data_IF_672837476738
#
_entry.id   IF_672837476738
#
_cell.length_a   1.000
_cell.length_b   1.000
_cell.length_c   1.000
_cell.angle_alpha   90.00
_cell.angle_beta   90.00
_cell.angle_gamma   90.00
#
_symmetry.space_group_name_H-M   'P 1'
#
loop_
_entity.id
_entity.type
_entity.pdbx_description
1 polymer ?
#
# COMPACT_ATOMS: atom_id res chain seq x y z
N UNK A 1 60.41 -10.88 29.53
CA UNK A 1 61.74 -9.59 29.77
C UNK A 1 62.76 -9.80 29.11
N UNK A 2 63.08 -8.00 28.30
CA UNK A 2 62.71 -7.14 28.96
C UNK A 2 62.53 -6.09 28.05
N UNK A 3 61.07 -5.09 28.24
CA UNK A 3 61.75 -4.04 29.17
C UNK A 3 62.65 -3.19 28.50
N UNK A 4 62.43 -1.75 28.03
CA UNK A 4 62.12 -0.78 29.29
C UNK A 4 61.82 0.48 28.31
N UNK A 5 61.22 1.41 29.45
CA UNK A 5 59.86 2.19 28.87
C UNK A 5 61.31 3.51 29.04
N UNK A 6 60.50 5.20 29.42
CA UNK A 6 60.48 6.19 28.85
C UNK A 6 61.43 7.18 29.19
N UNK A 7 61.31 8.94 29.55
CA UNK A 7 61.22 9.92 29.45
C UNK A 7 61.14 11.26 28.82
N UNK A 8 60.56 12.06 29.30
CA UNK A 8 60.51 12.91 30.02
C UNK A 8 59.19 13.77 29.82
N UNK A 9 58.07 14.71 30.49
CA UNK A 9 58.18 15.03 32.21
C UNK A 9 58.79 16.42 31.89
N UNK A 10 57.63 17.77 32.02
CA UNK A 10 57.58 18.53 33.02
C UNK A 10 56.38 19.03 32.96
N UNK A 11 55.40 19.24 33.86
CA UNK A 11 55.29 19.82 35.00
C UNK A 11 55.58 21.30 34.67
N UNK A 12 54.54 22.83 35.48
CA UNK A 12 53.76 22.32 36.88
C UNK A 12 53.01 23.93 36.62
N UNK A 13 51.72 23.65 37.38
CA UNK A 13 50.91 24.22 38.72
C UNK A 13 51.15 26.05 37.70
N UNK A 14 50.29 26.87 38.36
CA UNK A 14 49.10 26.89 39.18
C UNK A 14 48.29 28.17 39.17
N UNK A 15 47.40 28.78 39.89
CA UNK A 15 46.71 29.84 40.07
C UNK A 15 45.48 30.54 39.68
N UNK A 16 44.45 30.42 40.66
CA UNK A 16 43.05 31.65 40.38
C UNK A 16 43.79 32.13 41.44
N UNK A 17 43.41 33.32 40.99
CA UNK A 17 42.06 33.61 42.24
C UNK A 17 41.01 34.98 41.22
N UNK A 18 39.72 34.78 42.06
CA UNK A 18 38.58 35.09 41.92
C UNK A 18 38.17 37.04 41.12
N UNK A 19 37.71 37.04 40.42
CA UNK A 19 36.98 38.91 40.84
C UNK A 19 35.70 38.87 39.96
N UNK A 20 34.91 39.92 40.64
CA UNK A 20 33.22 39.62 40.57
C UNK A 20 32.75 40.55 39.87
N UNK A 21 31.23 40.16 39.08
CA UNK A 21 30.54 40.74 38.33
C UNK A 21 29.00 40.10 37.48
N UNK A 22 28.29 41.29 38.27
CA UNK A 22 26.76 41.37 37.75
C UNK A 22 25.39 40.02 37.33
N UNK A 23 24.74 39.41 38.38
CA UNK A 23 23.83 38.90 38.21
C UNK A 23 22.65 39.63 37.46
N UNK A 24 23.01 39.59 36.00
CA UNK A 24 21.00 40.14 35.48
C UNK A 24 20.44 38.71 35.72
N UNK A 25 18.84 39.26 36.96
CA UNK A 25 17.91 38.72 36.58
C UNK A 25 17.00 39.39 34.90
N UNK A 26 17.22 38.28 33.83
CA UNK A 26 16.40 39.13 33.18
C UNK A 26 14.99 37.78 33.78
N UNK A 27 13.64 39.19 33.68
CA UNK A 27 12.52 38.82 33.92
C UNK A 27 12.05 38.71 32.77
N UNK A 28 11.48 37.37 32.10
CA UNK A 28 11.24 36.81 30.89
C UNK A 28 9.14 36.95 31.64
N UNK A 29 8.90 38.09 31.09
CA UNK A 29 7.60 38.17 31.15
C UNK A 29 7.10 37.54 30.26
N UNK A 30 6.18 36.00 30.33
CA UNK A 30 6.02 35.35 29.79
C UNK A 30 4.35 35.77 29.00
N UNK A 31 4.74 35.61 27.52
CA UNK A 31 3.88 36.05 26.51
C UNK A 31 2.91 34.49 26.56
N UNK A 32 2.11 34.35 27.09
CA UNK A 32 0.91 33.49 27.02
C UNK A 32 0.29 33.48 25.58
N UNK A 33 1.08 32.67 24.55
CA UNK A 33 0.75 31.77 23.48
C UNK A 33 -0.84 31.88 23.61
N UNK A 34 -1.59 31.97 22.87
CA UNK A 34 -2.77 31.69 22.79
C UNK A 34 -2.84 30.55 22.48
N UNK A 35 -3.16 29.25 23.08
CA UNK A 35 -3.63 27.62 22.78
C UNK A 35 -4.23 27.76 21.08
N UNK A 36 -2.97 26.93 21.03
CA UNK A 36 -2.57 26.75 19.58
C UNK A 36 -4.07 26.59 18.66
N UNK A 37 -4.69 27.19 17.53
CA UNK A 37 -5.06 27.24 16.69
C UNK A 37 -4.16 25.86 15.83
N UNK A 38 -5.27 24.76 16.01
CA UNK A 38 -4.54 23.74 14.56
C UNK A 38 -3.93 24.00 13.58
N UNK A 39 -3.19 24.16 12.54
CA UNK A 39 -2.31 24.75 11.16
C UNK A 39 -3.69 23.89 10.59
N UNK A 40 -4.29 24.59 9.97
CA UNK A 40 -5.53 23.94 9.03
C UNK A 40 -4.17 23.61 7.99
N UNK A 41 -4.63 22.73 7.20
CA UNK A 41 -3.37 22.13 6.39
C UNK A 41 -4.75 21.70 5.00
N UNK A 42 -4.15 21.65 3.77
CA UNK A 42 -5.05 21.38 2.83
C UNK A 42 -4.63 20.16 2.40
N UNK A 43 -5.53 19.22 1.87
CA UNK A 43 -5.12 17.91 1.27
C UNK A 43 -6.28 17.60 0.27
N UNK A 44 -6.20 16.77 -0.91
CA UNK A 44 -7.00 16.71 -2.23
C UNK A 44 -7.08 14.89 -1.94
N UNK A 45 -8.50 14.77 -2.33
CA UNK A 45 -8.83 13.53 -2.45
C UNK A 45 -8.45 13.01 -3.86
N UNK A 46 -7.70 11.77 -3.72
CA UNK A 46 -6.76 10.84 -4.54
C UNK A 46 -6.75 9.48 -3.99
N UNK A 47 -6.57 8.39 -5.24
CA UNK A 47 -6.40 7.43 -5.20
C UNK A 47 -7.58 6.35 -4.73
N UNK A 48 -8.78 6.87 -5.40
CA UNK A 48 -10.39 6.74 -4.70
C UNK A 48 -10.81 7.81 -6.31
N UNK A 49 -12.51 7.13 -6.71
CA UNK A 49 -12.96 8.24 -7.53
C UNK A 49 -14.02 8.97 -6.39
N UNK A 50 -14.16 8.18 -4.95
CA UNK A 50 -14.50 9.34 -3.69
C UNK A 50 -14.28 8.86 -2.77
N UNK A 51 -14.37 9.55 -1.75
CA UNK A 51 -14.11 8.56 -0.37
C UNK A 51 -15.14 9.66 0.31
N UNK A 52 -16.07 8.47 1.36
CA UNK A 52 -16.65 9.33 2.16
C UNK A 52 -16.44 10.00 3.30
N UNK A 53 -17.44 11.40 3.82
CA UNK A 53 -17.08 12.07 4.91
C UNK A 53 -18.05 11.47 6.04
N UNK A 54 -17.62 10.94 7.10
CA UNK A 54 -18.45 10.79 8.38
C UNK A 54 -18.00 11.45 9.91
N UNK A 55 -19.32 11.20 10.27
CA UNK A 55 -19.44 11.94 11.56
C UNK A 55 -18.44 11.61 12.70
N UNK A 56 -17.71 10.63 12.69
CA UNK A 56 -16.57 10.15 13.65
C UNK A 56 -15.74 8.90 12.99
N UNK A 57 -14.74 9.11 13.48
CA UNK A 57 -13.49 8.35 12.86
C UNK A 57 -13.40 6.48 13.05
N UNK A 58 -14.63 5.68 12.59
CA UNK A 58 -14.62 4.51 12.36
C UNK A 58 -15.64 4.14 11.05
N UNK A 59 -15.31 3.21 10.63
CA UNK A 59 -16.65 3.07 8.98
C UNK A 59 -18.21 2.85 9.82
N UNK A 60 -18.17 2.30 10.67
CA UNK A 60 -19.28 2.40 11.62
C UNK A 60 -20.34 3.46 11.86
N UNK A 61 -19.98 4.69 11.68
CA UNK A 61 -20.35 6.08 11.76
C UNK A 61 -20.86 6.59 10.32
N UNK A 62 -21.90 7.37 10.91
CA UNK A 62 -22.85 8.32 9.95
C UNK A 62 -22.02 8.84 8.65
N UNK A 63 -22.41 8.19 7.33
CA UNK A 63 -21.61 9.09 6.01
C UNK A 63 -22.60 10.34 6.19
N UNK A 64 -21.60 11.37 6.39
CA UNK A 64 -22.09 12.61 6.17
C UNK A 64 -22.28 13.50 5.06
N UNK A 65 -21.41 13.06 4.12
CA UNK A 65 -20.68 13.66 2.40
C UNK A 65 -19.88 12.66 1.89
N UNK A 66 -19.65 12.95 0.92
CA UNK A 66 -19.10 12.37 -0.09
C UNK A 66 -18.06 13.41 -0.62
N UNK A 67 -16.53 13.49 -0.78
CA UNK A 67 -15.72 13.98 -1.15
C UNK A 67 -15.35 13.41 -2.57
N UNK A 68 -15.21 13.96 -4.11
CA UNK A 68 -14.98 13.68 -5.20
C UNK A 68 -13.57 13.09 -5.54
N UNK A 69 -12.83 12.60 -6.41
CA UNK A 69 -11.56 12.35 -6.93
C UNK A 69 -11.21 14.02 -6.95
N UNK A 70 -9.42 14.71 -6.43
CA UNK A 70 -9.58 16.05 -6.69
C UNK A 70 -10.24 16.86 -5.95
N UNK A 71 -11.38 16.45 -5.29
CA UNK A 71 -11.62 17.54 -4.53
C UNK A 71 -10.62 17.98 -2.93
N UNK A 72 -10.63 19.38 -3.27
CA UNK A 72 -9.71 20.04 -1.93
C UNK A 72 -10.49 19.40 -0.51
N UNK A 73 -9.28 18.91 0.51
CA UNK A 73 -10.07 18.77 1.96
C UNK A 73 -9.23 19.44 2.74
N UNK A 74 -10.53 20.26 3.85
CA UNK A 74 -9.49 21.18 4.85
C UNK A 74 -9.34 20.25 5.98
N UNK A 75 -7.91 20.08 6.24
CA UNK A 75 -7.73 19.06 7.25
C UNK A 75 -7.51 20.08 8.62
N UNK A 76 -8.01 19.59 9.66
CA UNK A 76 -8.20 20.45 10.87
C UNK A 76 -7.05 19.92 12.34
N UNK A 77 -6.52 18.50 12.08
CA UNK A 77 -5.78 18.17 12.76
C UNK A 77 -5.12 17.08 12.53
N UNK A 78 -4.68 15.75 13.33
CA UNK A 78 -3.79 15.09 13.47
C UNK A 78 -4.77 13.60 13.07
N UNK A 79 -4.36 12.47 12.77
CA UNK A 79 -5.15 11.45 12.16
C UNK A 79 -5.27 10.41 13.47
N UNK A 80 -7.13 10.38 13.20
CA UNK A 80 -7.75 9.69 14.76
C UNK A 80 -8.41 8.22 14.28
N UNK A 81 -7.58 6.82 15.11
CA UNK A 81 -8.35 6.10 14.52
C UNK A 81 -8.34 5.74 12.85
N UNK A 82 -6.93 6.44 11.93
CA UNK A 82 -6.74 6.17 10.52
C UNK A 82 -7.68 7.32 9.59
N UNK A 83 -8.10 7.96 10.32
CA UNK A 83 -9.05 9.11 9.61
C UNK A 83 -8.05 10.90 9.93
N UNK A 84 -8.30 11.52 9.18
CA UNK A 84 -8.01 13.02 9.47
C UNK A 84 -9.58 13.41 9.64
N UNK A 85 -9.25 14.19 10.62
CA UNK A 85 -10.64 15.51 11.45
C UNK A 85 -10.70 16.28 10.07
N UNK A 86 -11.88 16.92 9.59
CA UNK A 86 -11.88 17.56 8.48
C UNK A 86 -12.69 18.54 8.53
N UNK A 87 -12.82 20.03 7.72
CA UNK A 87 -13.88 20.66 7.71
C UNK A 87 -14.57 20.80 6.30
N UNK A 88 -15.57 19.75 6.04
CA UNK A 88 -16.26 19.84 5.00
C UNK A 88 -17.03 20.75 4.10
N UNK A 89 -16.99 22.11 3.82
CA UNK A 89 -18.36 23.07 3.38
C UNK A 89 -18.73 23.39 4.53
N UNK A 90 -18.15 23.82 5.82
CA UNK A 90 -18.56 23.85 6.95
C UNK A 90 -19.30 23.32 7.82
N UNK A 91 -18.88 21.82 8.23
CA UNK A 91 -18.90 20.85 8.87
C UNK A 91 -17.99 19.94 8.69
N UNK A 92 -17.75 19.95 10.34
CA UNK A 92 -16.96 19.06 10.68
C UNK A 92 -16.89 17.17 10.76
N UNK A 93 -16.28 16.86 10.42
CA UNK A 93 -15.86 15.47 9.90
C UNK A 93 -14.73 14.78 9.82
N UNK A 94 -15.15 13.43 9.30
CA UNK A 94 -13.95 12.77 9.36
C UNK A 94 -13.43 11.65 7.94
N UNK A 95 -12.26 12.04 7.35
CA UNK A 95 -12.23 11.21 6.10
C UNK A 95 -11.17 10.15 6.16
N UNK A 96 -11.64 9.21 5.62
CA UNK A 96 -9.86 8.17 5.45
C UNK A 96 -9.15 8.78 4.81
N UNK A 97 -7.73 8.29 5.53
CA UNK A 97 -6.67 9.32 5.48
C UNK A 97 -6.03 8.35 4.75
N UNK A 98 -5.85 7.27 4.30
CA UNK A 98 -5.52 6.69 2.56
C UNK A 98 -5.75 7.28 1.64
N UNK A 99 -6.64 8.27 1.82
CA UNK A 99 -7.67 8.80 0.35
C UNK A 99 -7.65 10.38 0.25
N UNK A 100 -6.38 10.70 0.86
CA UNK A 100 -6.41 12.19 0.69
C UNK A 100 -4.98 12.14 0.81
N UNK A 101 -4.05 12.47 -0.01
CA UNK A 101 -2.86 13.16 -0.77
C UNK A 101 -2.74 14.59 0.27
N UNK A 102 -1.62 14.43 1.40
CA UNK A 102 -1.14 15.63 1.69
C UNK A 102 -0.19 15.96 1.99
N UNK A 103 0.62 17.23 2.39
CA UNK A 103 2.22 17.80 2.33
C UNK A 103 2.91 16.91 0.81
N UNK A 104 2.22 16.51 -0.18
CA UNK A 104 2.86 15.56 -1.73
C UNK A 104 3.14 14.69 -1.49
N UNK A 105 2.95 13.66 -0.65
CA UNK A 105 2.87 12.69 -0.59
C UNK A 105 1.69 11.44 -1.19
N UNK A 106 2.07 11.24 -2.16
CA UNK A 106 0.79 10.27 -2.87
C UNK A 106 0.63 8.89 -2.03
N UNK A 107 -0.77 8.48 -1.81
CA UNK A 107 -0.87 6.75 -1.28
C UNK A 107 -0.05 6.22 -1.88
N UNK A 108 0.49 4.74 -1.13
CA UNK A 108 1.13 4.05 -0.88
C UNK A 108 1.04 2.45 0.28
N UNK A 109 -0.14 1.66 -1.10
CA UNK A 109 -0.74 0.57 0.70
C UNK A 109 0.13 -0.83 0.00
N UNK A 110 0.72 -0.78 1.48
CA UNK A 110 2.06 -2.29 1.48
C UNK A 110 1.38 -3.43 2.32
N UNK A 111 0.92 -2.84 3.27
CA UNK A 111 0.27 -4.10 4.62
C UNK A 111 -0.64 -3.44 4.90
N UNK A 112 -1.39 -3.87 5.68
CA UNK A 112 -2.88 -3.77 6.45
C UNK A 112 -2.44 -3.48 7.69
N UNK A 113 -3.12 -3.57 8.97
CA UNK A 113 -2.87 -3.15 10.43
C UNK A 113 -2.63 -4.83 11.00
N UNK A 114 -1.77 -4.79 11.58
CA UNK A 114 -1.21 -5.88 12.14
C UNK A 114 -1.95 -6.33 13.38
N UNK A 115 -2.85 -5.73 13.66
CA UNK A 115 -3.73 -6.28 14.93
C UNK A 115 -5.10 -6.80 14.73
N UNK A 116 -5.14 -7.31 13.29
CA UNK A 116 -6.18 -8.23 12.80
C UNK A 116 -5.36 -9.41 12.01
N UNK A 117 -5.34 -10.59 12.57
CA UNK A 117 -4.48 -11.50 11.81
C UNK A 117 -5.01 -11.68 10.31
N UNK A 118 -5.04 -10.68 9.58
CA UNK A 118 -5.41 -10.95 7.95
C UNK A 118 -4.05 -11.00 6.70
N UNK A 119 -4.93 -11.33 5.95
CA UNK A 119 -3.65 -11.66 4.99
C UNK A 119 -4.73 -11.46 3.65
N UNK A 120 -3.55 -11.10 2.59
CA UNK A 120 -4.44 -10.39 1.25
C UNK A 120 -3.46 -11.79 0.32
N UNK A 121 -3.79 -12.15 -0.80
CA UNK A 121 -3.25 -12.32 -2.13
C UNK A 121 -3.33 -11.73 -3.24
N UNK A 122 -2.64 -11.00 -3.71
CA UNK A 122 -2.39 -10.25 -4.88
C UNK A 122 -1.62 -11.31 -6.13
N UNK A 123 -2.89 -11.62 -7.34
CA UNK A 123 -2.01 -11.95 -8.57
C UNK A 123 -1.50 -11.01 -9.49
N UNK A 124 -0.41 -10.20 -9.72
CA UNK A 124 0.29 -10.01 -10.97
C UNK A 124 0.03 -10.69 -12.04
N UNK A 125 -0.99 -10.34 -12.95
CA UNK A 125 -1.33 -11.30 -14.36
C UNK A 125 -0.65 -10.47 -15.69
N UNK A 126 0.00 -11.15 -16.36
CA UNK A 126 0.44 -10.25 -17.51
C UNK A 126 2.35 -11.07 -17.93
N UNK A 127 2.46 -11.93 -17.35
CA UNK A 127 4.02 -12.55 -18.10
C UNK A 127 3.75 -12.98 -18.99
N UNK A 128 2.78 -13.42 -19.69
CA UNK A 128 2.58 -13.91 -20.90
C UNK A 128 2.45 -15.36 -21.43
N UNK A 129 2.11 -15.94 -20.17
CA UNK A 129 2.12 -17.65 -21.05
C UNK A 129 0.31 -17.88 -20.76
N UNK A 130 -0.01 -19.05 -20.89
CA UNK A 130 -1.19 -19.16 -20.78
C UNK A 130 -1.72 -18.90 -19.13
N UNK A 131 -2.31 -18.69 -18.85
CA UNK A 131 -3.11 -18.66 -17.28
C UNK A 131 -3.14 -20.34 -16.57
N UNK A 132 -2.90 -20.18 -15.46
CA UNK A 132 -3.23 -21.29 -14.24
C UNK A 132 -4.51 -21.95 -14.63
N UNK A 133 -4.97 -22.20 -15.00
CA UNK A 133 -6.36 -22.50 -14.23
C UNK A 133 -6.44 -23.75 -12.64
N UNK A 134 -5.45 -24.15 -12.93
CA UNK A 134 -5.30 -24.71 -11.21
C UNK A 134 -5.44 -23.70 -10.16
N UNK A 135 -4.48 -22.47 -10.46
CA UNK A 135 -4.54 -21.28 -9.51
C UNK A 135 -6.17 -21.33 -8.86
N UNK A 136 -6.54 -20.64 -9.87
CA UNK A 136 -8.26 -20.23 -10.03
C UNK A 136 -8.88 -20.90 -9.86
N UNK A 137 -9.65 -22.28 -9.93
CA UNK A 137 -10.13 -23.52 -9.16
C UNK A 137 -9.53 -23.76 -7.63
N UNK A 138 -8.38 -23.79 -7.40
CA UNK A 138 -7.91 -23.66 -6.00
C UNK A 138 -8.32 -22.72 -5.27
N UNK A 139 -8.54 -21.36 -5.53
CA UNK A 139 -9.34 -20.04 -4.69
C UNK A 139 -10.46 -20.16 -5.09
N UNK A 140 -10.99 -20.39 -5.48
CA UNK A 140 -12.46 -20.65 -5.99
C UNK A 140 -13.24 -22.26 -5.08
N UNK A 141 -12.41 -23.26 -5.48
CA UNK A 141 -12.70 -24.42 -4.49
C UNK A 141 -12.48 -23.98 -2.82
N UNK A 142 -11.56 -23.12 -2.54
CA UNK A 142 -10.94 -23.16 -0.72
C UNK A 142 -12.25 -22.16 -0.21
N UNK A 143 -12.87 -21.27 -1.25
CA UNK A 143 -13.50 -19.81 -1.14
C UNK A 143 -12.58 -18.60 -0.55
N UNK A 144 -11.42 -18.64 -1.47
CA UNK A 144 -10.28 -17.39 -0.49
C UNK A 144 -10.47 -16.52 -1.73
N UNK A 145 -10.51 -15.75 -0.85
CA UNK A 145 -10.63 -13.98 -1.69
C UNK A 145 -9.31 -13.61 -2.01
N UNK A 146 -9.05 -13.23 -3.22
CA UNK A 146 -8.18 -12.66 -3.88
C UNK A 146 -7.80 -11.69 -4.62
N UNK A 147 -6.76 -10.66 -4.74
CA UNK A 147 -7.04 -9.34 -5.65
C UNK A 147 -6.53 -9.73 -6.98
N UNK A 148 -6.90 -9.89 -8.15
CA UNK A 148 -6.66 -9.88 -9.43
C UNK A 148 -5.68 -9.18 -10.37
N UNK A 149 -4.84 -8.44 -11.00
CA UNK A 149 -4.31 -7.43 -11.55
C UNK A 149 -3.56 -7.83 -12.98
N UNK A 150 -4.65 -7.87 -13.93
CA UNK A 150 -4.43 -8.08 -15.41
C UNK A 150 -3.75 -6.80 -15.81
N UNK A 151 -2.47 -7.11 -16.78
CA UNK A 151 -2.22 -5.88 -17.60
C UNK A 151 -3.41 -5.94 -18.76
N UNK A 152 -3.50 -4.54 -19.57
CA UNK A 152 -4.64 -4.26 -20.32
C UNK A 152 -4.17 -5.01 -21.74
N UNK A 153 -3.25 -5.85 -22.00
CA UNK A 153 -2.35 -6.43 -23.18
C UNK A 153 -3.06 -7.75 -22.90
N UNK A 154 -3.18 -8.09 -21.27
CA UNK A 154 -3.00 -9.66 -21.46
C UNK A 154 -4.98 -10.14 -21.52
N UNK A 155 -5.79 -8.80 -20.58
CA UNK A 155 -6.88 -9.15 -20.80
C UNK A 155 -7.42 -9.40 -22.12
N UNK A 156 -7.24 -8.10 -22.96
CA UNK A 156 -7.36 -8.39 -24.55
C UNK A 156 -7.06 -9.36 -25.12
N UNK A 157 -6.22 -10.25 -24.99
CA UNK A 157 -5.54 -11.64 -25.39
C UNK A 157 -6.40 -12.92 -24.90
N UNK A 158 -6.93 -13.01 -23.48
CA UNK A 158 -7.40 -13.63 -22.74
C UNK A 158 -8.34 -13.37 -22.10
N UNK A 159 -9.39 -13.44 -23.30
CA UNK A 159 -11.02 -12.58 -22.11
C UNK A 159 -11.40 -13.41 -21.52
N UNK A 160 -11.54 -14.59 -22.46
CA UNK A 160 -12.57 -15.95 -21.17
C UNK A 160 -11.87 -16.58 -19.54
N UNK A 161 -10.77 -15.77 -19.98
CA UNK A 161 -10.23 -16.06 -18.31
C UNK A 161 -10.67 -15.29 -17.24
N UNK A 162 -10.57 -13.70 -18.28
CA UNK A 162 -10.54 -13.08 -17.27
C UNK A 162 -12.29 -12.55 -16.86
N UNK A 163 -12.90 -13.07 -17.65
CA UNK A 163 -14.36 -13.31 -17.42
C UNK A 163 -14.68 -14.27 -16.56
N UNK A 164 -14.34 -15.08 -16.40
CA UNK A 164 -14.57 -16.26 -15.16
C UNK A 164 -13.72 -15.69 -14.06
N UNK A 165 -12.89 -15.14 -14.01
CA UNK A 165 -12.15 -14.27 -13.24
C UNK A 165 -13.43 -13.36 -12.51
N UNK A 166 -14.09 -12.89 -12.85
CA UNK A 166 -15.19 -11.64 -12.50
C UNK A 166 -16.12 -12.39 -12.12
N UNK A 167 -16.61 -13.55 -12.82
CA UNK A 167 -17.89 -14.63 -12.43
C UNK A 167 -17.51 -14.97 -11.22
N UNK A 168 -16.26 -15.38 -10.76
CA UNK A 168 -16.25 -16.01 -9.66
C UNK A 168 -16.18 -15.22 -8.67
N UNK A 169 -16.16 -13.71 -8.80
CA UNK A 169 -15.93 -12.51 -8.06
C UNK A 169 -14.85 -12.28 -6.96
N UNK A 170 -13.65 -12.34 -7.91
CA UNK A 170 -12.50 -11.64 -7.05
C UNK A 170 -12.33 -10.71 -7.80
N UNK A 171 -11.56 -9.81 -6.87
CA UNK A 171 -11.27 -8.18 -6.96
C UNK A 171 -10.51 -8.19 -8.12
N UNK A 172 -10.60 -6.88 -9.02
CA UNK A 172 -10.10 -7.02 -10.51
C UNK A 172 -9.50 -5.43 -10.64
N UNK A 173 -8.47 -4.92 -10.04
CA UNK A 173 -7.34 -4.15 -10.38
C UNK A 173 -6.88 -4.11 -11.56
N UNK A 174 -6.07 -2.99 -11.71
CA UNK A 174 -5.27 -3.18 -12.95
C UNK A 174 -3.82 -2.96 -12.46
N UNK A 175 -3.03 -3.72 -14.08
CA UNK A 175 -0.93 -3.77 -13.54
C UNK A 175 -0.04 -2.82 -14.54
N UNK A 176 -1.15 -1.80 -15.31
CA UNK A 176 -0.98 -1.14 -16.03
C UNK A 176 -0.97 -1.72 -17.65
N UNK A 177 -0.85 -1.33 -18.24
CA UNK A 177 -1.01 -1.76 -19.56
C UNK A 177 0.14 -2.76 -20.53
N UNK A 178 1.26 -2.04 -20.12
CA UNK A 178 2.18 -2.94 -21.26
C UNK A 178 3.09 -3.20 -19.78
N UNK A 179 4.21 -4.26 -20.62
CA UNK A 179 5.32 -4.60 -19.24
C UNK A 179 6.50 -3.66 -19.60
N UNK A 180 6.08 -2.54 -19.03
CA UNK A 180 6.99 -1.43 -19.08
C UNK A 180 7.21 -0.46 -17.93
N UNK A 181 8.58 0.08 -17.39
CA UNK A 181 9.29 0.26 -16.16
C UNK A 181 8.20 1.78 -15.93
N UNK A 182 7.54 2.04 -15.67
CA UNK A 182 6.36 3.35 -15.66
C UNK A 182 7.28 4.48 -15.23
N UNK A 183 8.36 4.11 -14.17
CA UNK A 183 9.53 5.23 -13.80
C UNK A 183 10.34 5.50 -15.01
N UNK A 184 10.25 4.96 -15.97
CA UNK A 184 11.66 5.74 -17.12
C UNK A 184 10.51 6.23 -18.12
N UNK A 185 8.77 6.53 -17.42
CA UNK A 185 8.40 6.98 -19.16
C UNK A 185 8.24 8.48 -18.48
N UNK A 186 7.34 9.28 -19.39
CA UNK A 186 6.66 10.45 -19.67
C UNK A 186 5.53 10.30 -18.35
N UNK A 187 5.02 11.30 -18.28
CA UNK A 187 3.92 11.92 -17.57
C UNK A 187 2.70 11.32 -18.48
N UNK A 188 2.26 11.71 -19.15
CA UNK A 188 1.46 11.81 -20.26
C UNK A 188 1.46 9.84 -20.86
N UNK A 189 2.92 9.53 -20.46
CA UNK A 189 2.96 7.91 -21.00
C UNK A 189 2.54 7.29 -20.10
N UNK A 190 2.79 7.77 -18.52
CA UNK A 190 2.44 7.08 -17.19
C UNK A 190 0.82 6.96 -16.94
N UNK A 191 -0.05 7.80 -17.72
CA UNK A 191 -1.21 8.28 -17.41
C UNK A 191 -2.38 7.47 -18.86
N UNK A 192 -1.70 7.64 -19.57
CA UNK A 192 -2.05 6.63 -21.08
C UNK A 192 -1.53 5.35 -20.49
N UNK A 193 -0.71 4.41 -20.81
CA UNK A 193 -0.94 3.16 -19.74
C UNK A 193 -1.84 2.75 -19.36
N UNK A 194 -1.76 3.45 -18.00
CA UNK A 194 -3.11 3.10 -16.90
C UNK A 194 -4.46 3.38 -17.64
N UNK A 195 -4.49 4.37 -18.91
CA UNK A 195 -5.78 4.25 -18.95
C UNK A 195 -6.35 3.37 -19.60
N UNK A 196 -5.13 3.22 -20.79
CA UNK A 196 -5.54 2.11 -22.02
C UNK A 196 -5.64 0.96 -21.32
N UNK A 197 -5.06 0.79 -19.71
CA UNK A 197 -5.34 -1.14 -19.31
C UNK A 197 -6.27 -0.98 -18.98
N UNK A 198 -7.28 0.35 -17.86
CA UNK A 198 -8.10 0.64 -17.39
C UNK A 198 -9.39 -0.44 -18.67
N UNK A 199 -9.39 0.47 -19.40
CA UNK A 199 -10.37 0.73 -20.81
C UNK A 199 -10.54 -0.95 -21.21
N UNK A 200 -8.93 -1.56 -21.57
CA UNK A 200 -9.26 -2.62 -22.25
C UNK A 200 -10.03 -3.95 -21.04
N UNK A 201 -9.41 -3.55 -19.72
CA UNK A 201 -9.97 -4.35 -18.94
C UNK A 201 -11.28 -4.58 -18.66
N UNK A 202 -11.86 -3.42 -18.46
CA UNK A 202 -13.38 -3.25 -18.17
C UNK A 202 -14.51 -3.38 -19.50
N UNK A 203 -13.74 -3.19 -21.03
CA UNK A 203 -14.00 -3.96 -21.97
C UNK A 203 -14.67 -5.66 -21.93
N UNK A 204 -13.75 -5.93 -21.42
CA UNK A 204 -14.05 -7.25 -21.25
C UNK A 204 -15.20 -8.14 -19.85
N UNK A 205 -14.93 -7.40 -18.95
CA UNK A 205 -15.71 -7.47 -17.62
C UNK A 205 -16.86 -7.05 -17.53
N UNK A 206 -17.12 -6.26 -18.72
CA UNK A 206 -18.58 -5.25 -18.61
C UNK A 206 -18.72 -4.52 -17.39
N UNK A 207 -18.02 -4.01 -16.58
CA UNK A 207 -18.41 -3.46 -15.19
C UNK A 207 -16.72 -2.17 -15.40
N UNK A 208 -16.94 -1.41 -14.41
CA UNK A 208 -15.77 -0.72 -13.87
C UNK A 208 -14.78 -1.54 -13.31
N UNK A 209 -13.35 -1.38 -13.07
CA UNK A 209 -12.31 -2.20 -11.96
C UNK A 209 -12.67 -1.28 -11.05
N UNK A 210 -11.99 -2.49 -9.88
CA UNK A 210 -11.99 -1.67 -8.25
C UNK A 210 -10.48 -1.04 -8.63
N UNK A 211 -10.83 -0.36 -8.07
CA UNK A 211 -9.77 0.89 -8.04
C UNK A 211 -8.12 0.93 -7.22
N UNK A 212 -7.61 -0.14 -7.75
CA UNK A 212 -6.56 -0.65 -7.02
C UNK A 212 -5.54 -0.93 -8.82
N UNK A 213 -4.25 -0.49 -8.48
CA UNK A 213 -3.04 -0.33 -9.11
C UNK A 213 -2.16 -1.58 -8.77
N UNK A 214 -1.30 -2.17 -9.20
CA UNK A 214 -0.01 -2.36 -9.26
C UNK A 214 1.44 -2.36 -9.83
N UNK A 215 2.32 -1.24 -9.79
CA UNK A 215 3.43 -1.45 -10.69
C UNK A 215 4.34 -2.98 -11.64
N UNK A 216 4.22 -2.96 -12.51
CA UNK A 216 4.98 -3.86 -13.26
C UNK A 216 6.72 -3.64 -12.65
N UNK A 217 6.97 -4.72 -12.62
CA UNK A 217 8.34 -5.00 -11.59
C UNK A 217 8.50 -4.30 -10.35
N UNK A 218 7.30 -3.86 -9.88
CA UNK A 218 7.97 -3.34 -8.51
C UNK A 218 8.20 -1.93 -8.85
N UNK A 219 8.04 -1.34 -10.05
CA UNK A 219 8.72 -0.23 -11.20
C UNK A 219 8.25 1.36 -10.34
N UNK A 220 8.19 1.57 -9.56
CA UNK A 220 7.25 2.79 -9.19
C UNK A 220 8.04 3.40 -8.16
N UNK A 221 7.99 5.10 -7.87
CA UNK A 221 8.55 5.86 -7.19
C UNK A 221 7.33 7.26 -6.97
N UNK A 222 7.55 8.40 -6.27
CA UNK A 222 6.42 9.03 -5.81
C UNK A 222 5.55 9.54 -6.90
N UNK A 223 6.50 9.88 -8.05
CA UNK A 223 5.67 10.73 -9.76
C UNK A 223 4.95 9.55 -9.75
N UNK A 224 5.44 8.05 -9.89
CA UNK A 224 4.02 7.24 -10.65
C UNK A 224 3.05 6.97 -9.41
N UNK A 225 3.23 7.15 -8.50
CA UNK A 225 2.46 7.01 -7.83
C UNK A 225 0.87 8.17 -7.55
N UNK A 226 1.86 9.51 -7.68
CA UNK A 226 1.25 10.89 -7.98
C UNK A 226 -0.01 10.79 -8.99
N UNK A 227 0.33 10.32 -9.93
CA UNK A 227 -0.40 10.15 -11.46
C UNK A 227 -1.42 9.04 -11.43
N UNK A 228 -1.02 7.75 -11.05
CA UNK A 228 -1.89 7.57 -10.89
C UNK A 228 -3.16 7.13 -9.76
N UNK A 229 -2.85 7.62 -8.28
CA UNK A 229 -3.73 8.41 -7.63
C UNK A 229 -4.84 9.21 -8.28
N UNK A 230 -4.08 10.25 -9.01
CA UNK A 230 -4.88 11.43 -9.77
C UNK A 230 -5.67 11.18 -10.81
N UNK A 231 -5.83 9.96 -11.32
CA UNK A 231 -6.73 9.20 -11.89
C UNK A 231 -7.58 8.07 -11.33
N UNK A 232 -7.37 7.88 -9.85
CA UNK A 232 -8.71 7.18 -8.69
C UNK A 232 -8.39 6.17 -8.64
N UNK A 233 -6.51 5.45 -8.97
CA UNK A 233 -6.52 4.44 -8.58
C UNK A 233 -5.30 4.51 -7.08
N UNK A 234 -5.76 3.42 -6.19
CA UNK A 234 -4.94 3.54 -5.22
C UNK A 234 -3.74 2.42 -5.55
N UNK A 235 -2.50 3.21 -5.69
CA UNK A 235 -1.30 2.14 -5.86
C UNK A 235 -0.68 1.37 -4.49
N UNK A 236 -0.66 -0.17 -4.55
CA UNK A 236 -0.68 -1.39 -3.73
C UNK A 236 0.57 -1.81 -4.09
N UNK A 237 1.68 -2.44 -3.20
CA UNK A 237 2.67 -3.01 -3.31
C UNK A 237 2.52 -3.95 -2.23
N UNK A 238 3.23 -4.68 -2.18
CA UNK A 238 3.48 -5.92 -1.54
C UNK A 238 4.89 -6.14 -0.63
N UNK A 239 4.63 -6.59 0.58
CA UNK A 239 6.19 -6.80 1.76
C UNK A 239 6.18 -8.46 1.42
N UNK A 240 5.47 -9.68 0.74
CA UNK A 240 6.01 -10.71 0.78
C UNK A 240 6.00 -11.14 -0.74
N UNK A 241 7.29 -11.72 -0.84
CA UNK A 241 6.66 -11.92 -2.48
C UNK A 241 7.17 -13.53 -2.23
N UNK A 242 6.18 -14.24 -3.43
CA UNK A 242 6.46 -15.76 -3.49
C UNK A 242 7.61 -15.86 -4.26
N UNK A 243 8.02 -15.04 -5.79
CA UNK A 243 8.77 -15.21 -6.39
C UNK A 243 9.15 -16.73 -7.11
N UNK A 244 7.63 -16.63 -7.63
CA UNK A 244 7.25 -17.57 -8.35
C UNK A 244 6.83 -18.01 -9.92
N UNK A 245 7.40 -17.04 -10.60
CA UNK A 245 7.90 -16.73 -11.65
C UNK A 245 8.81 -17.39 -12.42
N UNK A 246 10.13 -17.56 -11.33
CA UNK A 246 11.29 -17.50 -11.63
C UNK A 246 11.84 -18.87 -12.26
N UNK A 247 12.46 -19.41 -13.25
CA UNK A 247 12.50 -21.11 -13.96
C UNK A 247 13.18 -21.74 -12.62
N UNK A 248 14.27 -21.50 -11.54
CA UNK A 248 14.51 -22.35 -9.94
C UNK A 248 12.65 -22.11 -9.19
N UNK A 249 11.94 -21.47 -9.54
CA UNK A 249 10.72 -21.52 -8.61
C UNK A 249 9.95 -23.39 -8.55
N UNK A 250 9.83 -23.33 -6.96
CA UNK A 250 9.04 -25.02 -6.97
C UNK A 250 8.24 -24.71 -6.08
N UNK A 251 7.26 -25.43 -5.78
CA UNK A 251 6.65 -25.72 -4.97
C UNK A 251 6.58 -25.47 -3.86
N UNK A 252 8.08 -26.14 -2.87
CA UNK A 252 8.86 -26.08 -1.99
C UNK A 252 9.36 -24.80 -1.47
N UNK A 253 9.77 -24.27 -2.85
CA UNK A 253 10.72 -23.00 -2.83
C UNK A 253 9.48 -21.65 -2.79
N UNK A 254 8.38 -22.05 -3.20
CA UNK A 254 7.22 -20.66 -2.92
C UNK A 254 6.64 -20.67 -1.60
N UNK A 255 5.91 -22.09 -1.26
CA UNK A 255 5.59 -22.49 0.51
C UNK A 255 6.56 -22.04 1.21
N UNK A 256 7.65 -21.93 1.59
CA UNK A 256 8.59 -21.65 1.93
C UNK A 256 8.95 -20.31 1.86
N UNK A 257 9.18 -19.39 1.20
CA UNK A 257 8.96 -17.91 1.02
C UNK A 257 7.84 -17.27 1.62
N UNK A 258 6.84 -17.47 1.16
CA UNK A 258 5.43 -17.71 1.63
C UNK A 258 5.42 -18.01 3.55
N UNK A 259 5.77 -18.89 3.83
CA UNK A 259 4.93 -19.11 4.91
C UNK A 259 6.56 -18.39 6.05
N UNK A 260 7.25 -17.86 5.37
CA UNK A 260 8.59 -18.09 6.32
C UNK A 260 8.21 -16.23 6.41
N UNK A 261 8.09 -15.27 5.58
CA UNK A 261 7.84 -14.13 5.77
C UNK A 261 6.51 -13.51 6.09
N UNK A 262 5.27 -14.45 5.98
CA UNK A 262 4.21 -14.21 6.29
C UNK A 262 3.72 -13.60 7.80
N UNK A 263 3.56 -12.43 7.90
CA UNK A 263 3.01 -11.39 8.89
C UNK A 263 1.30 -11.11 9.31
N UNK A 264 0.66 -11.00 10.33
CA UNK A 264 -0.23 -10.45 10.32
C UNK A 264 -0.64 -8.53 9.44
N UNK A 265 -1.66 -8.73 8.78
CA UNK A 265 -1.72 -7.56 7.75
C UNK A 265 -0.40 -7.83 6.33
N UNK A 266 0.11 -9.13 6.16
CA UNK A 266 0.90 -8.91 5.04
C UNK A 266 -0.14 -9.31 3.76
N UNK A 267 0.74 -8.24 2.58
CA UNK A 267 -0.04 -8.63 1.38
C UNK A 267 0.92 -9.49 0.43
N UNK A 268 0.62 -10.70 0.02
CA UNK A 268 1.43 -11.64 -0.74
C UNK A 268 1.39 -11.54 -2.19
N UNK A 269 2.35 -11.37 -2.83
CA UNK A 269 2.56 -11.31 -4.13
C UNK A 269 2.27 -12.50 -5.00
N UNK A 270 1.93 -12.76 -6.08
CA UNK A 270 1.89 -14.16 -6.80
C UNK A 270 1.73 -13.57 -7.92
N UNK A 271 1.83 -14.92 -8.90
CA UNK A 271 1.61 -14.53 -10.33
C UNK A 271 0.54 -16.32 -10.83
N UNK A 272 -0.28 -15.64 -11.90
CA UNK A 272 -0.68 -16.48 -13.01
C UNK A 272 -0.57 -16.97 -13.77
N UNK A 273 0.21 -16.51 -14.70
CA UNK A 273 0.36 -16.74 -16.12
C UNK A 273 2.02 -16.53 -16.33
N UNK A 274 2.58 -17.61 -15.56
CA UNK A 274 4.14 -17.93 -15.61
C UNK A 274 4.00 -19.45 -16.02
N UNK A 275 5.73 -20.09 -17.07
CA UNK A 275 5.99 -21.43 -17.28
C UNK A 275 6.23 -21.37 -15.84
N UNK A 276 6.89 -21.30 -14.92
CA UNK A 276 7.24 -21.81 -13.68
C UNK A 276 5.91 -21.80 -12.63
N UNK A 277 5.23 -20.75 -12.76
CA UNK A 277 3.76 -20.71 -11.87
C UNK A 277 2.87 -21.80 -11.42
N UNK A 278 2.45 -22.86 -12.95
CA UNK A 278 1.90 -23.71 -12.79
C UNK A 278 2.43 -25.15 -12.15
N UNK A 279 4.24 -25.09 -11.59
CA UNK A 279 4.61 -26.12 -11.08
C UNK A 279 5.02 -25.45 -10.18
N UNK A 280 4.38 -24.54 -9.33
CA UNK A 280 5.16 -23.90 -8.48
C UNK A 280 3.93 -23.89 -7.40
N UNK A 281 3.31 -21.98 -7.60
CA UNK A 281 2.44 -21.94 -7.08
C UNK A 281 1.08 -22.64 -7.10
N UNK A 282 0.45 -23.05 -8.10
CA UNK A 282 -0.71 -24.11 -8.65
C UNK A 282 -0.16 -25.15 -7.71
N UNK A 283 0.87 -25.40 -6.90
CA UNK A 283 1.22 -26.96 -6.34
C UNK A 283 1.14 -26.21 -4.80
N UNK A 284 1.52 -25.21 -4.73
CA UNK A 284 1.91 -24.52 -3.13
C UNK A 284 0.81 -23.96 -3.02
N UNK A 285 -0.05 -23.25 -3.21
CA UNK A 285 -1.44 -22.75 -2.91
C UNK A 285 -2.11 -23.15 -2.24
N UNK A 286 -2.88 -24.71 -2.79
CA UNK A 286 -3.93 -25.55 -1.55
C UNK A 286 -2.95 -25.19 -0.11
N UNK A 287 -1.76 -25.32 0.05
CA UNK A 287 -1.04 -26.04 1.39
C UNK A 287 -0.89 -24.66 1.73
N UNK A 288 -0.48 -23.08 1.60
CA UNK A 288 -0.41 -22.48 1.77
C UNK A 288 -1.69 -21.61 2.64
N UNK A 289 -2.68 -21.62 1.81
CA UNK A 289 -4.26 -21.88 2.23
C UNK A 289 -4.33 -22.02 3.37
N UNK A 290 -4.22 -23.47 3.49
CA UNK A 290 -5.03 -24.48 4.82
C UNK A 290 -3.73 -24.36 5.67
N UNK A 291 -2.21 -23.92 5.77
CA UNK A 291 -2.06 -23.80 6.91
C UNK A 291 -1.53 -22.79 7.18
N UNK A 292 -2.09 -21.21 6.38
CA UNK A 292 -2.10 -20.26 7.23
C UNK A 292 -3.60 -19.82 8.00
N UNK A 293 -4.66 -20.44 7.49
CA UNK A 293 -6.20 -20.72 8.10
C UNK A 293 -5.90 -21.43 9.39
N UNK A 294 -5.00 -22.35 9.76
CA UNK A 294 -4.63 -23.43 10.76
C UNK A 294 -3.58 -22.42 11.59
N UNK A 295 -3.27 -21.74 11.34
CA UNK A 295 -2.72 -20.32 12.21
C UNK A 295 -3.28 -19.32 12.37
N UNK A 296 -4.31 -19.32 12.20
CA UNK A 296 -5.61 -18.67 12.54
C UNK A 296 -5.63 -17.05 11.69
N UNK A 297 -4.90 -17.40 10.61
CA UNK A 297 -5.31 -16.07 9.45
C UNK A 297 -6.57 -16.06 8.34
N UNK A 298 -7.12 -14.68 8.69
CA UNK A 298 -8.28 -14.70 7.74
C UNK A 298 -7.70 -14.09 6.31
N UNK A 299 -7.91 -14.92 5.11
CA UNK A 299 -7.97 -14.29 3.96
C UNK A 299 -8.97 -13.11 3.56
N UNK A 300 -8.27 -11.94 3.34
CA UNK A 300 -8.93 -10.69 2.43
C UNK A 300 -8.73 -10.49 1.00
N UNK A 301 -9.70 -9.68 0.81
CA UNK A 301 -9.37 -8.64 -0.95
C UNK A 301 -8.39 -7.34 -0.01
N UNK A 302 -7.68 -6.74 -1.28
CA UNK A 302 -6.71 -5.76 -0.74
C UNK A 302 -8.00 -4.97 -0.78
N UNK A 303 -8.76 -4.48 -1.04
CA UNK A 303 -10.25 -3.75 -0.42
C UNK A 303 -10.48 -3.65 1.00
N UNK A 304 -10.65 -5.11 0.98
CA UNK A 304 -10.74 -5.10 2.66
C UNK A 304 -9.52 -5.36 3.60
N UNK A 305 -8.68 -5.33 2.86
CA UNK A 305 -7.09 -5.35 4.01
C UNK A 305 -7.12 -3.50 4.33
N UNK A 306 -7.90 -2.90 3.67
CA UNK A 306 -6.89 -1.38 3.49
C UNK A 306 -7.98 -0.82 4.83
N UNK A 307 -8.77 -1.52 5.13
CA UNK A 307 -9.88 -1.08 6.25
C UNK A 307 -9.11 -1.47 7.67
N UNK A 308 -9.59 -0.50 8.47
CA UNK A 308 -9.23 -0.35 9.86
C UNK A 308 -9.78 -2.39 10.47
N UNK A 309 -8.90 -2.73 11.82
CA UNK A 309 -9.37 -4.14 12.12
C UNK A 309 -10.47 -3.78 12.94
N UNK A 310 -11.94 -4.61 12.98
CA UNK A 310 -12.47 -4.19 14.32
C UNK A 310 -14.29 -4.35 13.40
N UNK A 311 -13.84 -4.28 12.08
CA UNK A 311 -15.47 -3.67 11.73
C UNK A 311 -15.20 -5.41 10.28
#
# INVERSE_FOLDING_TARGET
>A
MPHLRPVNQAHVSSGLPWRNGLLLMLLVLGVLSPAGASAQSEGVVSGTSGVNIRACPTLDCQVIGSASLGEPIDITGEIVDGFYPVNWYDREGYVFALYVTHSGEAPWFVEGQGSCNRVALVFNIGIGEEPSQTIVDTLIDSETPASMFPMGWWAATYPDYLEQIDEAGFLIGTHGDQQVFLTSLSDDAIEEDVTDSVGAIESVIERDIDEFFTPYAAATDERVRSIVSAQGLLPVGWNVAANDYGPDATEASVYERVMRNVYPGAVIEMHLDGLATEQSTALALPRIIDDLRAEGYEFVTVADMVLPCGE
#
